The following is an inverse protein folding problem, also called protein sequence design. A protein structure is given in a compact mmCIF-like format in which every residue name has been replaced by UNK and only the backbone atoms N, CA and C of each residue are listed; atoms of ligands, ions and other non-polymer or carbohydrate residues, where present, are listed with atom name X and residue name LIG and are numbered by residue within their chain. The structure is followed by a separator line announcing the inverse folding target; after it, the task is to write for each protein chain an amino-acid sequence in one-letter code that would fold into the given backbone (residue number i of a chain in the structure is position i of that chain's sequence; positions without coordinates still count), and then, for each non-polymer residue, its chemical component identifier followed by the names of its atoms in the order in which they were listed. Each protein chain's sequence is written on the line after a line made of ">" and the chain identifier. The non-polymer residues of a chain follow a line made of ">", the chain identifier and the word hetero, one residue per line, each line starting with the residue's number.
data_IF_227777033770
#
_entry.id   IF_227777033770
#
_cell.length_a   1.000
_cell.length_b   1.000
_cell.length_c   1.000
_cell.angle_alpha   90.00
_cell.angle_beta   90.00
_cell.angle_gamma   90.00
#
_symmetry.space_group_name_H-M   'P 1'
#
loop_
_entity.id
_entity.type
_entity.pdbx_description
1 polymer ?
#
# COMPACT_ATOMS: atom_id res chain seq x y z
N UNK A 1 -11.73 -37.85 9.10
CA UNK A 1 -12.97 -36.69 9.02
C UNK A 1 -11.74 -35.43 8.19
N UNK A 2 -12.67 -35.37 6.88
CA UNK A 2 -11.47 -33.98 6.25
C UNK A 2 -11.81 -33.19 6.93
N UNK A 3 -10.75 -32.03 7.47
CA UNK A 3 -11.20 -31.03 8.00
C UNK A 3 -10.93 -29.94 7.00
N UNK A 4 -12.65 -29.18 7.38
CA UNK A 4 -12.48 -28.15 6.28
C UNK A 4 -12.80 -26.93 6.45
N UNK A 5 -12.10 -25.86 5.48
CA UNK A 5 -12.22 -24.52 6.57
C UNK A 5 -13.59 -24.06 5.92
N UNK A 6 -14.22 -23.41 6.85
CA UNK A 6 -15.13 -22.18 7.28
C UNK A 6 -14.77 -20.73 7.43
N UNK A 7 -15.38 -19.69 6.22
CA UNK A 7 -15.07 -18.01 6.27
C UNK A 7 -16.44 -17.46 6.44
N UNK A 8 -16.29 -16.41 7.52
CA UNK A 8 -17.39 -15.99 7.12
C UNK A 8 -17.57 -14.11 7.56
N UNK A 9 -17.86 -13.13 6.92
CA UNK A 9 -17.30 -11.82 6.84
C UNK A 9 -18.51 -10.82 7.71
N UNK A 10 -18.84 -11.33 8.98
CA UNK A 10 -20.06 -10.60 9.81
C UNK A 10 -20.20 -9.48 9.37
N UNK A 11 -19.38 -8.53 9.50
CA UNK A 11 -18.68 -6.80 9.82
C UNK A 11 -18.05 -6.23 9.35
N UNK A 12 -17.91 -5.12 9.32
CA UNK A 12 -16.57 -4.18 8.83
C UNK A 12 -16.20 -3.04 9.91
N UNK A 13 -15.08 -2.80 10.22
CA UNK A 13 -14.73 -1.93 11.23
C UNK A 13 -13.86 -1.06 10.59
N UNK A 14 -13.33 0.15 11.33
CA UNK A 14 -12.52 1.34 11.11
C UNK A 14 -11.27 0.80 11.77
N UNK A 15 -10.33 0.71 11.03
CA UNK A 15 -9.12 0.09 11.79
C UNK A 15 -7.86 1.25 11.40
N UNK A 16 -7.32 1.78 12.63
CA UNK A 16 -6.27 2.77 12.73
C UNK A 16 -4.99 2.46 12.44
N UNK A 17 -3.83 2.55 11.53
CA UNK A 17 -2.59 2.44 11.59
C UNK A 17 -1.78 3.70 11.51
N UNK A 18 -0.59 3.65 11.56
CA UNK A 18 0.64 4.62 11.48
C UNK A 18 0.43 5.71 9.85
N UNK A 19 -0.47 5.05 9.21
CA UNK A 19 -0.51 5.35 7.60
C UNK A 19 -2.02 6.26 7.83
N UNK A 20 -2.88 6.04 8.81
CA UNK A 20 -4.37 6.85 8.72
C UNK A 20 -5.08 5.41 9.44
N UNK A 21 -6.52 5.86 8.78
CA UNK A 21 -7.68 4.86 8.93
C UNK A 21 -8.04 4.16 7.63
N UNK A 22 -8.46 3.17 7.46
CA UNK A 22 -9.14 2.49 6.73
C UNK A 22 -10.03 1.11 6.92
N UNK A 23 -11.07 0.99 6.05
CA UNK A 23 -12.12 0.22 6.12
C UNK A 23 -11.18 -1.60 6.10
N UNK A 24 -11.57 -2.06 7.40
CA UNK A 24 -11.44 -3.47 7.74
C UNK A 24 -12.44 -4.15 7.58
N UNK A 25 -12.35 -5.46 7.00
CA UNK A 25 -13.38 -6.81 7.09
C UNK A 25 -13.27 -7.43 8.05
N UNK A 26 -13.89 -7.44 8.81
CA UNK A 26 -13.81 -8.73 10.10
C UNK A 26 -14.05 -10.26 9.56
N UNK A 27 -13.12 -10.94 9.24
CA UNK A 27 -13.33 -12.50 8.49
C UNK A 27 -13.05 -13.25 9.87
N UNK A 28 -14.34 -14.08 10.12
CA UNK A 28 -14.36 -15.18 10.96
C UNK A 28 -14.14 -16.89 10.19
N UNK A 29 -12.97 -17.23 11.14
CA UNK A 29 -12.23 -18.21 10.11
C UNK A 29 -12.35 -19.68 10.94
N UNK A 30 -13.14 -20.56 10.67
CA UNK A 30 -12.94 -22.19 11.52
C UNK A 30 -12.53 -23.22 11.11
N UNK A 31 -11.58 -24.02 11.19
CA UNK A 31 -11.07 -24.99 11.04
C UNK A 31 -10.67 -25.97 11.96
N UNK A 32 -11.71 -26.94 11.68
CA UNK A 32 -12.29 -27.74 12.98
C UNK A 32 -12.58 -27.09 14.17
N UNK A 33 -12.04 -27.93 15.49
CA UNK A 33 -12.04 -27.07 16.69
C UNK A 33 -12.10 -25.59 17.02
N UNK A 34 -11.24 -25.16 15.90
CA UNK A 34 -10.04 -23.98 16.02
C UNK A 34 -11.01 -22.92 15.55
N UNK A 35 -10.98 -21.73 15.86
CA UNK A 35 -11.75 -20.39 15.54
C UNK A 35 -10.95 -19.32 15.78
N UNK A 36 -10.73 -18.34 14.76
CA UNK A 36 -10.37 -17.09 15.36
C UNK A 36 -10.85 -16.27 13.97
N UNK A 37 -10.49 -15.02 14.63
CA UNK A 37 -10.90 -13.88 13.29
C UNK A 37 -9.11 -12.80 13.21
N UNK A 38 -9.54 -12.81 11.62
CA UNK A 38 -8.47 -12.24 10.77
C UNK A 38 -8.70 -10.89 10.12
N UNK A 39 -8.66 -9.64 10.43
CA UNK A 39 -9.15 -8.22 9.87
C UNK A 39 -8.29 -8.00 8.27
N UNK A 40 -9.31 -7.89 7.25
CA UNK A 40 -8.35 -7.56 5.91
C UNK A 40 -9.17 -6.30 5.10
N UNK A 41 -8.14 -5.62 4.64
CA UNK A 41 -8.42 -4.58 3.49
C UNK A 41 -9.13 -5.22 2.32
N UNK A 42 -10.22 -4.32 1.90
CA UNK A 42 -10.56 -4.76 0.38
C UNK A 42 -9.55 -4.68 -0.38
N UNK A 43 -8.15 -4.24 -0.87
CA UNK A 43 -7.22 -4.42 -1.43
C UNK A 43 -6.64 -5.86 -1.49
N UNK A 44 -6.63 -6.92 -0.04
CA UNK A 44 -5.89 -8.03 0.15
C UNK A 44 -7.29 -8.83 -0.40
N UNK A 45 -8.48 -8.89 -0.23
CA UNK A 45 -9.33 -9.78 -0.86
C UNK A 45 -9.29 -9.52 -2.57
N UNK A 46 -9.32 -8.48 -3.18
CA UNK A 46 -8.82 -8.48 -4.44
C UNK A 46 -7.63 -9.27 -4.65
N UNK A 47 -6.71 -8.82 -4.06
CA UNK A 47 -5.30 -10.02 -4.42
C UNK A 47 -5.63 -11.40 -4.60
N UNK A 48 -6.06 -11.39 -3.19
CA UNK A 48 -6.78 -12.94 -3.49
C UNK A 48 -7.26 -13.43 -4.40
N UNK A 49 -8.50 -12.74 -4.65
CA UNK A 49 -9.66 -13.23 -6.19
C UNK A 49 -8.72 -13.07 -7.13
N UNK A 50 -7.63 -12.33 -7.51
CA UNK A 50 -6.79 -11.89 -9.02
C UNK A 50 -5.70 -13.43 -8.76
N UNK A 51 -5.37 -13.82 -7.75
CA UNK A 51 -4.42 -14.95 -7.64
C UNK A 51 -5.40 -16.10 -7.76
N UNK A 52 -6.80 -16.53 -7.48
CA UNK A 52 -7.47 -17.62 -7.70
C UNK A 52 -7.75 -17.56 -9.15
N UNK A 53 -8.21 -16.31 -9.67
CA UNK A 53 -8.63 -16.63 -11.34
C UNK A 53 -7.17 -16.92 -11.89
N UNK A 54 -5.74 -16.61 -12.03
CA UNK A 54 -4.87 -16.68 -12.38
C UNK A 54 -4.89 -18.79 -12.75
N UNK A 55 -4.67 -19.22 -11.84
CA UNK A 55 -5.11 -20.27 -11.72
C UNK A 55 -6.63 -21.02 -11.97
N UNK A 56 -7.27 -20.48 -12.77
CA UNK A 56 -8.45 -20.83 -13.02
C UNK A 56 -9.81 -21.48 -12.34
N UNK A 57 -9.05 -20.97 -11.08
CA UNK A 57 -10.57 -20.86 -10.23
C UNK A 57 -11.59 -19.58 -10.60
N UNK A 58 -12.77 -19.89 -11.06
CA UNK A 58 -13.59 -18.54 -10.80
C UNK A 58 -14.90 -19.46 -10.17
N UNK A 59 -15.04 -18.24 -9.11
CA UNK A 59 -15.96 -18.36 -8.22
C UNK A 59 -17.59 -17.90 -9.41
N UNK A 60 -19.04 -18.35 -8.91
CA UNK A 60 -19.82 -17.98 -9.61
C UNK A 60 -20.49 -16.68 -8.71
N UNK A 61 -19.78 -16.69 -7.40
CA UNK A 61 -20.10 -15.43 -6.67
C UNK A 61 -19.77 -14.07 -7.02
N UNK A 62 -20.76 -12.85 -7.09
CA UNK A 62 -19.78 -11.72 -7.47
C UNK A 62 -19.09 -11.02 -6.64
N UNK A 63 -17.83 -10.39 -7.34
CA UNK A 63 -17.10 -10.04 -6.44
C UNK A 63 -17.29 -8.07 -6.58
N UNK A 64 -17.43 -7.46 -5.53
CA UNK A 64 -17.27 -6.29 -5.65
C UNK A 64 -16.37 -5.47 -6.54
N UNK A 65 -17.07 -4.84 -7.21
CA UNK A 65 -15.99 -3.55 -7.74
C UNK A 65 -15.32 -2.83 -7.14
N UNK A 66 -13.76 -2.54 -7.63
CA UNK A 66 -13.06 -1.81 -7.19
C UNK A 66 -13.32 -0.53 -6.79
N UNK A 67 -14.08 0.03 -7.55
CA UNK A 67 -14.36 1.80 -7.59
C UNK A 67 -16.02 1.41 -7.16
N UNK A 68 -16.21 2.15 -6.08
CA UNK A 68 -17.84 1.65 -5.48
C UNK A 68 -17.86 3.44 -5.73
N UNK A 69 -19.14 4.30 -6.34
CA UNK A 69 -19.11 5.58 -5.94
C UNK A 69 -19.29 5.64 -4.01
N UNK A 70 -19.02 7.21 -3.83
CA UNK A 70 -19.00 7.48 -2.58
C UNK A 70 -19.52 6.51 -1.19
N UNK A 71 -18.37 6.37 -0.47
CA UNK A 71 -18.65 5.04 0.74
C UNK A 71 -19.73 5.23 1.45
N UNK A 72 -21.04 5.70 1.10
CA UNK A 72 -22.49 5.15 2.00
C UNK A 72 -22.47 4.26 2.47
N UNK A 73 -23.12 4.06 3.72
CA UNK A 73 -23.20 3.01 4.65
C UNK A 73 -23.75 1.72 3.69
N UNK A 74 -24.84 1.96 3.23
CA UNK A 74 -25.21 0.61 2.17
C UNK A 74 -24.42 0.49 1.31
N UNK A 75 -23.83 1.27 0.53
CA UNK A 75 -22.75 0.67 -0.33
C UNK A 75 -21.65 -0.17 0.40
N UNK A 76 -21.43 -0.21 1.21
CA UNK A 76 -20.08 -0.56 2.26
C UNK A 76 -20.61 -2.09 2.66
N UNK A 77 -22.12 -2.10 3.24
CA UNK A 77 -22.68 -3.11 3.75
C UNK A 77 -22.97 -4.03 2.42
N UNK A 78 -23.17 -3.80 0.90
CA UNK A 78 -23.05 -4.32 0.00
C UNK A 78 -21.87 -5.01 -0.25
N UNK A 79 -20.73 -4.34 -0.18
CA UNK A 79 -19.43 -4.98 -0.67
C UNK A 79 -19.16 -6.35 0.71
N UNK A 80 -19.33 -5.71 1.85
CA UNK A 80 -18.93 -6.60 3.26
C UNK A 80 -19.61 -8.00 2.29
N UNK A 81 -21.22 -7.97 2.06
CA UNK A 81 -22.04 -9.25 1.69
C UNK A 81 -21.99 -10.42 0.31
N UNK A 82 -21.02 -9.34 -0.31
CA UNK A 82 -20.86 -9.57 -1.89
C UNK A 82 -19.08 -10.33 -1.55
N UNK A 83 -18.22 -9.93 -0.61
CA UNK A 83 -17.08 -9.93 -0.33
C UNK A 83 -16.98 -11.62 0.81
N UNK A 84 -18.75 -11.53 1.58
CA UNK A 84 -18.34 -12.58 2.42
C UNK A 84 -19.46 -13.87 1.65
N UNK A 85 -19.84 -14.11 0.59
CA UNK A 85 -20.50 -15.00 -0.32
C UNK A 85 -19.69 -15.45 -1.17
N UNK A 86 -18.32 -14.78 -1.68
CA UNK A 86 -17.65 -14.77 -2.07
C UNK A 86 -16.28 -15.66 -1.57
N UNK A 87 -16.36 -15.38 -0.10
CA UNK A 87 -15.78 -16.58 0.80
C UNK A 87 -16.25 -17.69 1.12
N UNK A 88 -17.35 -17.68 1.38
CA UNK A 88 -18.06 -19.07 1.64
C UNK A 88 -17.96 -19.61 0.14
N UNK A 89 -18.46 -19.51 -0.86
CA UNK A 89 -18.34 -20.11 -2.02
C UNK A 89 -16.52 -20.61 -1.96
N UNK A 90 -15.93 -20.05 -2.09
CA UNK A 90 -14.56 -20.68 -1.82
C UNK A 90 -13.75 -21.70 -0.81
N UNK A 91 -14.61 -20.98 0.40
CA UNK A 91 -14.35 -22.60 1.44
C UNK A 91 -14.99 -23.44 1.56
N UNK A 92 -16.35 -23.38 0.71
CA UNK A 92 -16.80 -24.72 0.62
C UNK A 92 -16.45 -25.65 -0.75
N UNK A 93 -15.81 -24.83 -1.65
CA UNK A 93 -15.40 -25.48 -3.12
C UNK A 93 -14.03 -26.58 -2.93
N UNK A 94 -14.04 -27.69 -3.14
CA UNK A 94 -13.13 -28.68 -3.70
C UNK A 94 -11.98 -28.29 -4.47
N UNK A 95 -10.85 -27.35 -3.49
CA UNK A 95 -9.79 -26.81 -3.96
C UNK A 95 -8.36 -27.83 -4.51
N UNK A 96 -7.56 -27.30 -5.52
CA UNK A 96 -6.62 -27.83 -5.57
C UNK A 96 -5.68 -27.42 -4.42
N UNK A 97 -4.73 -28.68 -3.90
CA UNK A 97 -3.81 -28.50 -2.60
C UNK A 97 -3.08 -26.68 -2.22
N UNK A 98 -2.52 -26.53 -3.52
CA UNK A 98 -1.63 -25.18 -3.39
C UNK A 98 -2.55 -23.90 -3.78
N UNK A 99 -4.05 -23.89 -3.78
CA UNK A 99 -4.89 -23.10 -3.88
C UNK A 99 -5.81 -22.87 -2.36
N UNK A 100 -5.47 -24.06 -1.47
CA UNK A 100 -6.00 -24.37 -0.09
C UNK A 100 -4.85 -23.25 0.90
N UNK A 101 -3.44 -23.59 0.12
CA UNK A 101 -2.50 -23.11 0.57
C UNK A 101 -2.37 -21.30 0.40
N UNK A 102 -3.25 -21.10 -0.51
CA UNK A 102 -3.13 -19.42 -0.62
C UNK A 102 -4.48 -19.49 0.13
N UNK A 103 -5.48 -19.74 0.17
CA UNK A 103 -6.43 -19.71 1.00
C UNK A 103 -6.05 -19.44 2.39
N UNK A 104 -5.13 -20.75 3.06
CA UNK A 104 -4.66 -20.82 4.21
C UNK A 104 -3.89 -19.67 4.81
N UNK A 105 -2.93 -19.35 3.83
CA UNK A 105 -2.13 -17.75 3.80
C UNK A 105 -2.97 -16.70 4.50
N UNK A 106 -3.94 -16.33 3.68
CA UNK A 106 -4.49 -15.36 3.75
C UNK A 106 -5.16 -15.12 4.85
N UNK A 107 -5.80 -16.70 5.36
CA UNK A 107 -6.46 -16.48 6.66
C UNK A 107 -5.87 -16.37 7.74
N UNK A 108 -4.48 -16.75 7.61
CA UNK A 108 -3.53 -17.22 9.07
C UNK A 108 -3.69 -18.19 9.40
N UNK A 109 -4.13 -19.42 8.88
CA UNK A 109 -4.52 -20.12 9.63
C UNK A 109 -3.23 -21.22 10.06
N UNK A 110 -1.53 -21.20 9.49
CA UNK A 110 -1.19 -21.68 10.22
C UNK A 110 -0.23 -20.69 11.47
N UNK A 111 -0.69 -19.47 11.73
CA UNK A 111 -0.27 -19.05 13.27
C UNK A 111 -1.34 -18.72 13.91
N UNK A 112 -2.47 -19.33 13.73
CA UNK A 112 -3.88 -19.22 14.91
C UNK A 112 -4.64 -21.03 14.87
N UNK A 113 -3.89 -21.69 14.20
CA UNK A 113 -4.33 -23.46 14.76
C UNK A 113 -3.69 -24.07 15.99
N UNK A 114 -4.44 -24.32 16.69
CA UNK A 114 -4.15 -24.69 18.13
C UNK A 114 -3.53 -23.71 19.03
N UNK A 115 -4.03 -22.60 18.90
CA UNK A 115 -4.21 -21.56 20.30
C UNK A 115 -5.72 -21.24 20.24
N UNK A 116 -6.09 -21.95 21.38
CA UNK A 116 -7.33 -21.80 22.17
C UNK A 116 -8.01 -20.28 21.97
N UNK A 117 -9.08 -19.95 20.95
CA UNK A 117 -9.87 -19.38 21.04
C UNK A 117 -10.59 -18.56 22.05
N UNK A 118 -10.94 -17.83 22.67
CA UNK A 118 -11.80 -17.69 24.02
C UNK A 118 -13.13 -17.43 23.33
N UNK A 119 -13.81 -19.19 23.60
CA UNK A 119 -15.10 -18.72 22.79
C UNK A 119 -15.84 -18.48 23.52
N UNK A 120 -17.35 -17.41 23.71
CA UNK A 120 -18.72 -17.17 23.58
C UNK A 120 -18.65 -16.69 24.68
N UNK A 121 -18.96 -15.35 24.81
CA UNK A 121 -20.43 -14.63 25.78
C UNK A 121 -21.36 -13.85 24.51
N UNK A 122 -21.97 -15.38 23.90
CA UNK A 122 -23.53 -15.18 23.21
C UNK A 122 -24.45 -14.39 23.83
N UNK A 123 -24.84 -13.65 23.07
CA UNK A 123 -26.36 -13.43 23.16
C UNK A 123 -27.44 -12.78 21.80
N UNK A 124 -28.15 -13.61 21.38
CA UNK A 124 -28.86 -13.93 20.09
C UNK A 124 -30.62 -13.78 21.05
N UNK A 125 -31.37 -12.91 21.24
CA UNK A 125 -32.68 -12.89 21.60
C UNK A 125 -33.29 -13.90 21.53
N UNK A 126 -34.32 -13.65 22.34
CA UNK A 126 -35.76 -13.80 22.35
C UNK A 126 -36.93 -14.08 23.56
N UNK A 127 -37.79 -13.07 23.63
CA UNK A 127 -38.95 -13.13 24.39
C UNK A 127 -39.55 -14.47 25.15
N UNK A 128 -40.65 -14.13 26.06
CA UNK A 128 -41.79 -14.46 26.53
C UNK A 128 -41.62 -15.83 28.04
N UNK A 129 -42.42 -14.62 28.43
CA UNK A 129 -43.85 -15.34 29.77
C UNK A 129 -42.99 -15.88 31.39
N UNK A 130 -43.25 -14.90 32.30
CA UNK A 130 -44.30 -14.55 33.33
C UNK A 130 -43.87 -16.17 34.70
N UNK A 131 -43.67 -15.47 35.68
CA UNK A 131 -44.05 -15.71 36.73
C UNK A 131 -43.17 -15.25 38.35
N UNK A 132 -43.69 -14.40 38.97
CA UNK A 132 -43.61 -14.54 40.48
C UNK A 132 -41.70 -13.68 40.87
N UNK A 133 -41.17 -13.23 41.49
CA UNK A 133 -42.01 -12.33 42.87
C UNK A 133 -41.35 -12.62 44.19
N UNK A 134 -40.56 -11.88 44.65
CA UNK A 134 -39.92 -12.04 45.78
C UNK A 134 -38.80 -10.86 46.20
N UNK A 135 -39.35 -9.03 46.40
CA UNK A 135 -38.28 -8.43 46.86
C UNK A 135 -37.62 -9.08 47.98
N UNK A 136 -35.82 -8.66 47.93
CA UNK A 136 -35.19 -8.15 48.77
C UNK A 136 -34.05 -7.26 48.35
N UNK A 137 -34.15 -6.21 48.60
CA UNK A 137 -32.60 -4.87 47.89
C UNK A 137 -31.52 -4.66 48.81
N UNK A 138 -30.51 -4.47 48.32
CA UNK A 138 -29.24 -5.00 48.41
C UNK A 138 -28.43 -4.00 49.48
N UNK A 139 -27.11 -4.50 49.99
CA UNK A 139 -26.23 -3.29 50.27
C UNK A 139 -25.18 -2.53 48.99
N UNK A 140 -25.11 -1.71 48.75
CA UNK A 140 -23.87 -0.37 48.59
C UNK A 140 -22.49 -1.13 47.76
N UNK A 141 -22.09 -0.65 47.06
CA UNK A 141 -21.39 0.14 46.37
C UNK A 141 -20.69 1.52 46.64
N UNK A 142 -18.99 1.35 46.38
CA UNK A 142 -18.96 2.44 46.80
C UNK A 142 -19.42 3.54 44.96
N UNK A 143 -19.23 5.30 45.26
CA UNK A 143 -19.82 5.91 44.15
C UNK A 143 -18.51 6.40 43.37
N UNK A 144 -18.66 6.38 41.51
CA UNK A 144 -17.67 7.33 41.26
C UNK A 144 -17.60 8.37 41.70
N UNK A 145 -16.42 9.09 41.30
CA UNK A 145 -16.54 10.73 41.45
C UNK A 145 -17.62 11.37 40.19
N UNK A 146 -18.14 12.53 41.12
CA UNK A 146 -19.18 13.61 40.49
C UNK A 146 -17.90 15.00 39.93
N UNK A 147 -18.29 14.73 38.17
CA UNK A 147 -18.39 16.06 38.51
C UNK A 147 -19.20 16.48 36.49
N UNK A 148 -20.60 16.63 37.05
CA UNK A 148 -21.44 16.77 35.55
C UNK A 148 -20.73 18.46 34.92
N UNK A 149 -20.44 18.86 34.37
CA UNK A 149 -20.63 19.67 32.84
C UNK A 149 -21.61 19.76 32.47
N UNK A 150 -22.28 20.42 32.37
CA UNK A 150 -23.88 20.88 31.97
C UNK A 150 -23.77 20.87 30.29
N UNK A 151 -24.29 20.32 29.68
CA UNK A 151 -23.91 21.05 27.74
C UNK A 151 -25.00 21.30 28.06
N UNK A 152 -25.50 22.73 27.40
CA UNK A 152 -26.64 23.07 27.02
C UNK A 152 -26.85 22.99 26.04
N UNK A 153 -28.78 22.68 25.74
CA UNK A 153 -28.92 22.52 24.22
C UNK A 153 -29.12 23.88 23.61
N UNK A 154 -28.06 24.25 23.00
CA UNK A 154 -27.89 25.78 22.55
C UNK A 154 -27.22 25.07 21.59
N UNK A 155 -26.43 24.01 21.65
CA UNK A 155 -25.13 24.18 20.56
C UNK A 155 -25.73 23.11 18.86
N UNK A 156 -26.49 23.10 19.00
CA UNK A 156 -27.43 22.84 17.68
C UNK A 156 -27.87 23.12 16.71
N UNK A 157 -27.87 24.21 16.72
CA UNK A 157 -28.78 25.08 15.59
C UNK A 157 -27.75 26.17 14.60
N UNK A 158 -26.62 26.16 14.61
CA UNK A 158 -26.26 26.70 13.69
C UNK A 158 -25.58 26.04 12.37
N UNK A 159 -25.45 25.99 11.01
CA UNK A 159 -25.44 25.65 10.08
C UNK A 159 -23.48 26.06 9.52
N UNK A 160 -22.62 25.05 10.10
CA UNK A 160 -21.57 25.39 9.61
C UNK A 160 -20.55 25.71 8.44
N UNK A 161 -21.48 25.49 7.24
CA UNK A 161 -21.25 25.78 5.54
C UNK A 161 -21.84 27.20 5.89
N UNK A 162 -22.38 27.93 6.12
CA UNK A 162 -22.68 29.66 6.06
C UNK A 162 -21.57 30.73 6.41
N UNK A 163 -20.76 29.99 7.66
CA UNK A 163 -19.02 30.93 8.44
C UNK A 163 -18.24 31.03 7.40
N UNK A 164 -17.74 29.52 5.94
CA UNK A 164 -16.83 29.75 5.54
C UNK A 164 -16.93 30.35 3.97
N UNK A 165 -17.85 30.92 3.84
CA UNK A 165 -18.19 32.15 2.36
C UNK A 165 -17.84 33.32 2.95
N UNK A 166 -17.13 34.11 4.21
CA UNK A 166 -16.79 35.43 4.30
C UNK A 166 -15.60 35.65 4.75
N UNK A 167 -14.42 34.84 4.51
CA UNK A 167 -13.26 34.85 4.36
C UNK A 167 -12.58 34.64 3.19
N UNK A 168 -12.96 34.86 2.01
CA UNK A 168 -12.23 35.05 0.71
C UNK A 168 -12.38 36.42 -0.01
N UNK A 169 -11.59 37.80 0.43
CA UNK A 169 -10.62 38.59 0.28
C UNK A 169 -10.07 39.41 1.16
N UNK A 170 -8.86 39.34 0.48
CA UNK A 170 -8.07 40.05 -0.41
C UNK A 170 -6.80 39.60 -0.18
N UNK A 171 -5.95 38.85 -0.91
CA UNK A 171 -4.80 38.86 -1.14
C UNK A 171 -4.47 38.06 -2.34
N UNK A 172 -3.88 39.09 -3.66
CA UNK A 172 -4.05 39.47 -5.15
C UNK A 172 -2.37 38.72 -5.44
N UNK A 173 -2.23 37.80 -5.55
CA UNK A 173 -0.62 37.55 -6.03
C UNK A 173 -0.23 38.02 -6.66
N UNK A 174 1.08 38.58 -7.25
CA UNK A 174 1.55 39.18 -8.49
C UNK A 174 1.81 38.80 -9.34
N UNK A 175 0.70 38.67 -10.69
CA UNK A 175 1.29 37.97 -11.85
C UNK A 175 2.75 38.05 -12.49
N UNK A 176 3.29 36.74 -12.32
CA UNK A 176 4.94 36.67 -13.68
C UNK A 176 4.69 37.49 -14.72
N UNK A 177 6.13 38.51 -14.55
CA UNK A 177 6.22 39.61 -15.86
C UNK A 177 6.14 38.85 -17.23
N UNK A 178 5.81 39.48 -18.38
CA UNK A 178 5.88 38.98 -19.52
C UNK A 178 7.71 38.71 -19.73
N UNK A 179 7.74 37.94 -20.88
CA UNK A 179 9.17 37.39 -21.11
C UNK A 179 9.54 39.00 -21.79
N UNK A 180 10.54 39.61 -21.92
CA UNK A 180 11.15 40.37 -22.56
C UNK A 180 12.32 39.96 -23.30
N UNK A 181 11.81 39.91 -24.39
CA UNK A 181 12.53 40.56 -25.87
C UNK A 181 14.12 40.58 -25.33
N UNK A 182 14.99 39.54 -26.41
CA UNK A 182 16.39 39.46 -26.70
C UNK A 182 16.63 39.77 -27.78
N UNK A 183 16.02 40.57 -28.67
CA UNK A 183 16.92 41.08 -29.92
C UNK A 183 17.66 40.06 -30.53
N UNK A 184 17.52 39.75 -32.17
CA UNK A 184 18.22 40.01 -33.39
C UNK A 184 19.48 38.96 -33.53
N UNK A 185 18.97 38.13 -34.99
CA UNK A 185 19.74 37.80 -35.81
C UNK A 185 21.06 36.88 -35.94
N UNK A 186 21.28 36.50 -37.45
CA UNK A 186 20.59 36.54 -38.80
C UNK A 186 20.38 35.11 -39.68
N UNK A 187 19.97 35.54 -40.74
CA UNK A 187 20.03 34.50 -41.89
C UNK A 187 21.20 34.06 -41.96
N UNK A 188 21.12 33.23 -43.19
CA UNK A 188 21.84 32.40 -44.12
C UNK A 188 20.89 32.37 -45.26
N UNK A 189 21.30 32.13 -46.59
CA UNK A 189 22.30 32.13 -47.39
C UNK A 189 23.07 32.50 -48.90
N UNK A 190 24.32 32.54 -49.00
CA UNK A 190 24.99 32.99 -50.39
C UNK A 190 26.54 32.41 -50.32
N UNK A 191 27.15 31.72 -50.83
CA UNK A 191 27.93 31.38 -51.86
C UNK A 191 29.00 32.58 -52.22
N UNK A 192 29.56 32.02 -52.04
CA UNK A 192 30.87 31.91 -53.10
C UNK A 192 32.15 31.14 -52.79
N UNK A 193 33.07 30.92 -53.80
CA UNK A 193 34.28 30.57 -54.19
C UNK A 193 35.53 30.60 -53.07
N UNK A 194 36.37 29.60 -53.66
CA UNK A 194 37.92 28.84 -54.21
C UNK A 194 38.95 28.77 -53.28
N UNK A 195 39.42 27.51 -53.95
CA UNK A 195 40.78 26.87 -53.70
C UNK A 195 41.44 26.75 -52.20
N UNK A 196 42.43 25.85 -51.90
CA UNK A 196 43.06 24.64 -52.53
C UNK A 196 43.59 24.03 -51.96
N UNK A 197 43.51 22.49 -52.34
CA UNK A 197 44.93 21.36 -51.65
C UNK A 197 45.44 21.31 -49.91
N UNK A 198 45.12 20.10 -49.22
CA UNK A 198 45.59 18.84 -50.02
C UNK A 198 45.36 17.51 -48.59
N UNK A 199 45.20 16.33 -49.64
CA UNK A 199 44.68 15.40 -48.74
C UNK A 199 45.95 14.64 -48.82
N UNK A 200 45.83 13.32 -48.13
CA UNK A 200 44.76 12.15 -47.90
C UNK A 200 45.06 11.87 -46.24
N UNK A 201 44.25 10.97 -45.39
CA UNK A 201 44.31 9.67 -44.85
C UNK A 201 42.87 9.61 -44.04
N UNK A 202 42.94 8.01 -44.41
CA UNK A 202 41.85 6.92 -43.21
C UNK A 202 40.42 7.47 -42.52
N UNK A 203 39.57 7.33 -42.80
CA UNK A 203 38.27 7.03 -42.40
C UNK A 203 38.03 6.63 -41.45
N UNK A 204 38.09 6.76 -40.07
CA UNK A 204 36.88 5.56 -39.51
C UNK A 204 35.82 6.49 -39.08
N UNK A 205 34.97 5.54 -39.44
CA UNK A 205 33.63 6.52 -38.52
C UNK A 205 33.21 6.38 -37.45
N UNK A 206 32.90 7.64 -36.88
CA UNK A 206 32.66 8.28 -35.74
C UNK A 206 31.38 7.43 -35.64
N UNK A 207 31.03 6.31 -34.86
CA UNK A 207 29.57 5.46 -34.85
C UNK A 207 29.48 5.50 -33.21
N UNK A 208 31.15 6.67 -32.49
CA UNK A 208 30.08 6.89 -31.48
C UNK A 208 29.05 7.70 -31.03
N UNK A 209 27.84 6.64 -30.77
CA UNK A 209 26.85 7.30 -30.21
C UNK A 209 27.43 8.47 -28.78
N UNK A 210 26.81 8.98 -28.81
CA UNK A 210 26.78 9.99 -27.70
C UNK A 210 25.42 10.05 -27.12
N UNK A 211 25.11 8.75 -26.60
CA UNK A 211 24.16 8.31 -25.72
C UNK A 211 23.97 9.32 -25.01
N UNK A 212 23.11 10.40 -25.00
CA UNK A 212 22.88 11.59 -24.04
C UNK A 212 22.56 10.73 -22.71
N UNK A 213 23.15 10.88 -21.74
CA UNK A 213 22.67 10.29 -20.52
C UNK A 213 21.46 11.37 -19.84
N UNK A 214 20.60 10.26 -19.67
CA UNK A 214 19.08 10.83 -18.96
C UNK A 214 19.72 11.53 -17.99
N UNK A 215 19.37 12.95 -17.47
CA UNK A 215 19.72 13.57 -16.60
C UNK A 215 18.39 13.34 -15.50
N UNK A 216 18.62 12.41 -14.22
CA UNK A 216 17.84 12.54 -12.99
C UNK A 216 17.92 13.58 -11.95
N UNK A 217 16.84 14.26 -11.21
CA UNK A 217 16.86 15.22 -10.80
C UNK A 217 17.38 14.46 -9.43
N UNK A 218 18.05 14.98 -8.80
CA UNK A 218 19.38 15.07 -7.87
C UNK A 218 18.18 14.68 -6.18
N UNK A 219 17.21 14.28 -6.27
CA UNK A 219 16.34 14.22 -4.88
C UNK A 219 15.52 12.39 -5.04
N UNK A 220 14.42 12.45 -4.40
CA UNK A 220 14.66 11.22 -3.99
C UNK A 220 13.18 10.34 -5.22
N UNK A 221 12.75 11.53 -5.56
CA UNK A 221 11.97 10.95 -6.73
C UNK A 221 12.80 10.83 -8.52
N UNK A 222 13.66 11.16 -8.49
CA UNK A 222 14.60 10.76 -9.22
C UNK A 222 15.44 9.81 -9.21
N UNK A 223 15.84 9.79 -7.98
CA UNK A 223 16.69 8.19 -7.56
C UNK A 223 15.75 6.80 -7.92
N UNK A 224 14.40 7.23 -7.69
CA UNK A 224 13.36 6.35 -7.75
C UNK A 224 13.45 5.80 -9.30
N UNK A 225 13.05 7.03 -9.99
CA UNK A 225 13.14 6.65 -11.33
C UNK A 225 14.55 5.93 -12.00
N UNK A 226 15.80 6.69 -11.75
CA UNK A 226 16.90 6.01 -12.11
C UNK A 226 16.72 4.34 -11.91
N UNK A 227 16.17 4.16 -10.60
CA UNK A 227 16.15 2.47 -10.26
C UNK A 227 15.51 1.75 -11.03
N UNK A 228 13.84 2.39 -11.29
CA UNK A 228 12.67 1.63 -12.08
C UNK A 228 13.61 1.61 -13.72
N UNK A 229 14.14 2.13 -14.19
CA UNK A 229 14.70 1.99 -15.18
C UNK A 229 16.15 1.52 -15.76
N UNK A 230 16.18 1.00 -14.59
CA UNK A 230 17.85 0.14 -14.13
C UNK A 230 18.96 0.81 -14.85
N UNK A 231 18.86 2.04 -14.37
CA UNK A 231 20.13 3.35 -14.59
C UNK A 231 20.84 3.39 -13.97
N UNK A 232 22.05 2.14 -13.40
CA UNK A 232 22.88 2.41 -13.09
C UNK A 232 24.07 3.37 -13.07
N UNK A 233 24.35 3.84 -14.09
CA UNK A 233 25.12 5.31 -14.18
C UNK A 233 24.18 6.72 -13.74
N UNK A 234 23.11 6.61 -13.99
CA UNK A 234 21.95 7.63 -13.33
C UNK A 234 21.94 7.75 -11.42
N UNK A 235 21.72 6.15 -10.99
CA UNK A 235 21.79 6.14 -10.03
C UNK A 235 23.42 6.26 -8.93
N UNK A 236 24.01 6.24 -9.79
CA UNK A 236 25.67 6.69 -9.61
C UNK A 236 25.57 7.84 -8.94
N UNK A 237 25.02 8.49 -10.52
CA UNK A 237 25.70 10.11 -10.30
C UNK A 237 24.46 10.77 -9.23
N UNK A 238 23.02 10.45 -9.08
CA UNK A 238 22.16 11.12 -7.85
C UNK A 238 23.16 10.57 -6.72
N UNK A 239 23.34 8.99 -6.48
CA UNK A 239 23.83 9.16 -5.06
C UNK A 239 25.47 9.64 -4.73
N UNK A 240 25.94 10.38 -5.81
CA UNK A 240 27.53 10.82 -5.72
C UNK A 240 26.99 12.46 -5.04
N UNK A 241 26.31 12.57 -6.00
CA UNK A 241 24.94 14.16 -5.74
C UNK A 241 24.74 14.06 -4.01
N UNK A 242 24.11 13.31 -3.99
CA UNK A 242 23.27 13.36 -2.51
C UNK A 242 23.77 11.95 -1.87
N UNK A 243 24.26 11.36 -0.92
CA UNK A 243 24.59 10.76 -0.36
C UNK A 243 23.58 9.68 0.35
N UNK A 244 22.27 11.25 1.06
CA UNK A 244 21.52 10.92 2.44
C UNK A 244 20.32 9.95 1.11
N UNK A 245 20.31 10.20 -0.16
CA UNK A 245 18.82 9.67 -0.65
C UNK A 245 19.34 8.06 -0.84
N UNK A 246 20.28 7.55 -0.49
CA UNK A 246 20.26 6.30 -0.24
C UNK A 246 18.78 5.51 0.65
N UNK A 247 19.14 6.43 1.93
CA UNK A 247 17.42 5.65 3.06
C UNK A 247 16.48 6.55 2.52
N UNK A 248 16.60 7.23 1.17
CA UNK A 248 15.12 7.80 1.21
C UNK A 248 13.96 6.45 0.76
N UNK A 249 13.19 7.01 1.47
CA UNK A 249 11.63 6.07 1.73
C UNK A 249 10.60 6.85 0.80
N UNK A 250 9.94 6.22 -0.20
CA UNK A 250 8.93 6.59 -0.77
C UNK A 250 7.62 6.77 -0.39
N UNK A 251 6.51 7.43 -0.97
CA UNK A 251 5.26 7.51 -0.49
C UNK A 251 4.38 6.49 0.23
N UNK A 252 5.03 5.65 -0.25
CA UNK A 252 4.43 4.00 0.46
C UNK A 252 5.50 3.24 1.81
N UNK A 253 6.16 4.35 1.82
CA UNK A 253 7.51 4.02 2.77
C UNK A 253 8.34 2.88 2.14
N UNK A 254 8.56 2.84 1.28
CA UNK A 254 9.37 1.61 0.71
C UNK A 254 10.66 2.68 0.56
N UNK A 255 11.85 2.03 0.72
CA UNK A 255 13.21 2.29 0.50
C UNK A 255 13.69 2.04 -0.46
N UNK A 256 14.51 3.18 -0.99
CA UNK A 256 15.37 2.75 -2.50
C UNK A 256 16.02 1.17 -2.56
N UNK A 257 16.11 0.53 -1.30
CA UNK A 257 16.88 -1.23 -1.15
C UNK A 257 15.49 -1.58 -1.52
N UNK A 258 13.97 -1.78 -0.96
CA UNK A 258 13.25 -2.42 -1.84
C UNK A 258 12.73 -2.16 -3.26
N UNK A 259 12.72 -0.96 -3.67
CA UNK A 259 12.77 -0.98 -4.96
C UNK A 259 13.68 -1.46 -5.71
N UNK A 260 14.53 -1.61 -5.61
CA UNK A 260 15.78 -2.88 -6.29
C UNK A 260 15.57 -4.03 -6.09
N UNK A 261 14.96 -4.29 -4.58
CA UNK A 261 14.50 -5.54 -4.68
C UNK A 261 13.52 -6.07 -4.98
N UNK A 262 12.63 -5.50 -5.17
CA UNK A 262 11.06 -5.96 -6.58
C UNK A 262 11.42 -5.90 -7.73
N UNK A 263 12.58 -5.14 -8.47
CA UNK A 263 13.10 -5.22 -9.87
C UNK A 263 14.17 -5.78 -9.92
N UNK A 264 14.70 -7.33 -8.81
CA UNK A 264 15.44 -7.48 -9.38
C UNK A 264 16.90 -7.10 -9.62
N UNK A 265 16.97 -5.58 -9.29
CA UNK A 265 18.18 -5.35 -10.13
C UNK A 265 19.31 -5.11 -8.69
N UNK A 266 20.32 -6.65 -9.01
CA UNK A 266 21.30 -6.45 -8.00
C UNK A 266 22.54 -5.37 -8.13
N UNK A 267 23.05 -4.92 -9.65
CA UNK A 267 23.90 -3.92 -9.41
C UNK A 267 23.39 -2.74 -8.21
N UNK A 268 22.35 -2.64 -8.87
CA UNK A 268 21.74 -1.03 -8.10
C UNK A 268 21.60 -1.14 -6.76
N UNK A 269 21.13 -2.43 -6.30
CA UNK A 269 21.36 -3.04 -4.79
C UNK A 269 22.84 -2.74 -4.28
N UNK A 270 23.63 -3.36 -5.17
CA UNK A 270 24.85 -3.60 -4.43
C UNK A 270 25.44 -1.79 -4.58
N UNK A 271 25.46 -1.23 -5.31
CA UNK A 271 25.53 0.90 -5.50
C UNK A 271 24.74 1.20 -4.27
N UNK A 272 23.47 0.90 -3.71
CA UNK A 272 23.11 1.67 -2.37
C UNK A 272 23.51 0.93 -1.71
N UNK A 273 23.81 -0.52 -1.08
CA UNK A 273 24.33 -0.51 0.20
C UNK A 273 25.58 0.09 0.27
N UNK A 274 26.44 0.12 -0.86
CA UNK A 274 27.72 0.63 -0.49
C UNK A 274 27.41 2.34 -0.23
N UNK A 275 26.63 3.02 -0.84
CA UNK A 275 26.05 4.15 -0.12
C UNK A 275 25.30 4.13 1.35
N UNK A 276 25.13 3.06 1.82
CA UNK A 276 25.01 3.07 3.24
C UNK A 276 23.33 2.97 3.22
N UNK A 277 23.27 2.60 2.89
CA UNK A 277 21.57 1.94 2.51
C UNK A 277 21.43 0.79 3.50
N UNK A 278 20.29 1.04 4.69
CA UNK A 278 20.00 0.27 5.42
C UNK A 278 19.30 -0.59 5.19
N UNK A 279 19.69 -2.35 5.06
CA UNK A 279 19.03 -3.47 4.51
C UNK A 279 18.04 -4.09 5.74
N UNK A 280 17.89 -3.02 6.97
CA UNK A 280 16.93 -3.53 7.96
C UNK A 280 15.62 -2.56 7.95
N UNK A 281 15.64 -1.73 6.81
CA UNK A 281 14.43 -1.07 6.97
C UNK A 281 13.37 -1.82 6.36
N UNK A 282 12.29 -1.15 7.15
CA UNK A 282 10.93 -1.84 7.11
C UNK A 282 10.07 -1.01 6.12
N UNK A 283 8.99 -1.57 4.51
CA UNK A 283 8.35 -0.60 4.11
C UNK A 283 7.21 -0.51 4.91
N UNK A 284 5.97 0.07 4.43
CA UNK A 284 4.54 0.31 5.01
C UNK A 284 4.03 -1.19 5.34
N UNK A 285 4.11 -2.01 4.91
CA UNK A 285 4.07 -3.33 4.95
C UNK A 285 4.65 -4.22 6.07
N UNK A 286 5.84 -4.03 6.67
CA UNK A 286 6.64 -4.44 7.65
C UNK A 286 7.52 -5.20 7.06
N UNK A 287 7.70 -5.38 5.80
CA UNK A 287 8.47 -6.29 5.08
C UNK A 287 10.16 -5.48 4.83
N UNK A 288 11.21 -6.25 5.18
CA UNK A 288 12.52 -6.25 4.69
C UNK A 288 13.33 -5.62 3.19
N UNK A 289 13.46 -5.19 2.93
CA UNK A 289 14.01 -5.50 1.33
C UNK A 289 14.31 -6.38 1.23
N UNK A 290 14.63 -7.63 1.95
CA UNK A 290 15.22 -9.09 1.94
C UNK A 290 13.89 -9.87 1.72
N UNK A 291 12.76 -9.57 1.97
CA UNK A 291 11.64 -10.28 2.11
C UNK A 291 10.76 -9.59 0.96
N UNK A 292 10.80 -8.82 0.39
CA UNK A 292 10.37 -8.52 -0.81
C UNK A 292 11.58 -9.03 -1.72
N UNK A 293 12.26 -9.18 -1.73
CA UNK A 293 13.40 -9.40 -2.89
C UNK A 293 13.18 -11.10 -3.41
N UNK A 294 13.36 -10.54 -4.68
CA UNK A 294 13.35 -12.17 -6.01
C UNK A 294 14.32 -13.04 -5.13
N UNK A 295 13.81 -15.03 -5.55
CA UNK A 295 15.01 -15.72 -5.30
C UNK A 295 16.70 -15.37 -5.25
N UNK A 296 16.72 -14.96 -6.49
CA UNK A 296 18.03 -14.45 -7.02
C UNK A 296 19.00 -13.28 -6.08
N UNK A 297 18.11 -12.74 -5.55
CA UNK A 297 18.49 -11.25 -4.68
C UNK A 297 18.63 -11.88 -3.32
N UNK A 298 18.06 -12.19 -3.35
CA UNK A 298 17.72 -13.23 -1.59
C UNK A 298 19.18 -13.76 -1.05
N UNK A 299 19.53 -14.86 -2.38
CA UNK A 299 20.87 -15.47 -1.84
C UNK A 299 22.17 -15.05 -1.84
N UNK A 300 22.41 -13.18 -2.70
CA UNK A 300 23.27 -12.37 -2.77
C UNK A 300 23.27 -11.57 -1.20
N UNK A 301 21.51 -11.37 -0.95
CA UNK A 301 21.72 -10.36 0.38
C UNK A 301 22.29 -11.38 1.59
N UNK A 302 21.72 -12.52 1.72
CA UNK A 302 22.35 -13.62 2.60
C UNK A 302 23.85 -13.87 2.21
N UNK A 303 24.51 -13.67 0.95
CA UNK A 303 25.79 -14.20 1.05
C UNK A 303 26.84 -12.92 1.39
N UNK A 304 26.14 -11.54 0.96
CA UNK A 304 26.66 -10.49 1.83
C UNK A 304 26.61 -10.22 3.37
N UNK A 305 25.75 -10.46 3.97
CA UNK A 305 25.71 -10.43 5.36
C UNK A 305 26.30 -11.52 5.78
N UNK A 306 26.86 -12.36 5.56
CA UNK A 306 27.93 -13.54 6.08
C UNK A 306 29.04 -13.08 5.48
N UNK A 307 29.56 -12.02 4.95
CA UNK A 307 30.72 -11.61 4.45
C UNK A 307 31.04 -10.58 5.63
N UNK A 308 30.92 -9.97 6.41
CA UNK A 308 30.52 -8.85 7.54
C UNK A 308 30.38 -9.34 8.79
#
# INVERSE_FOLDING_TARGET
>A
MSLTLHVSIPSSTSVNDSSGSYTGFVAQCRYGDDAWTVIHRYSQFYDLKTRMEKEAIQTAAPFPPKKFGSVTGDALEKRRAQLDEYMQELSGSFMPEHLQAVLFEFVELKKNIGKASPAAKGEAAADAASAGGASVEPPSAPAPPSQAQVWDEKFMSEDPLAALMQQASVEEAPKPPPAAERAAKPAKPSADAAAASSQPAAALPSFLSHTQAKSYAHDGEGLRDAIKNRDVQGVKSVLEAEPRLANYKDRQAESMLHLAAIFNHTEIADLLLKAGADPLVKNADGETAIDVAQFSLKKKFQTAAAAK
#
